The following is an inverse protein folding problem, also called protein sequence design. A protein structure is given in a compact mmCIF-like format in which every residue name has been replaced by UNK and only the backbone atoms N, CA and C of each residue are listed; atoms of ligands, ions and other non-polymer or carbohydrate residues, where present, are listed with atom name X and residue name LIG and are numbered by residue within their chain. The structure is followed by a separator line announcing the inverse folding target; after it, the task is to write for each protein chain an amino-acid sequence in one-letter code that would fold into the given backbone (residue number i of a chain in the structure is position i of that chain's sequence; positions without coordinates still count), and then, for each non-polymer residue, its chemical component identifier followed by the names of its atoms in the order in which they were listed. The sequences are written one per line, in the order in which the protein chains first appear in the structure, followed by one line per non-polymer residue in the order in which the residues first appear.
data_IF_216930766855
#
_entry.id   IF_216930766855
#
_cell.length_a   1.000
_cell.length_b   1.000
_cell.length_c   1.000
_cell.angle_alpha   90.00
_cell.angle_beta   90.00
_cell.angle_gamma   90.00
#
_symmetry.space_group_name_H-M   'P 1'
#
loop_
_entity.id
_entity.type
_entity.pdbx_description
1 polymer ?
#
# COMPACT_ATOMS: atom_id res chain seq x y z
N UNK A 1 -5.89 9.99 23.22
CA UNK A 1 -5.51 10.92 22.26
C UNK A 1 -5.95 12.46 23.74
N UNK A 2 -6.27 12.21 24.49
CA UNK A 2 -6.67 13.50 25.65
C UNK A 2 -5.76 13.41 26.38
N UNK A 3 -4.94 12.76 26.14
CA UNK A 3 -3.56 12.05 27.67
C UNK A 3 -2.16 12.48 27.07
N UNK A 4 -2.18 13.04 25.95
CA UNK A 4 -1.13 12.86 24.90
C UNK A 4 -0.22 14.71 25.68
N UNK A 5 0.92 14.74 25.56
CA UNK A 5 1.55 16.45 25.57
C UNK A 5 0.85 16.99 24.51
N UNK A 6 1.15 18.53 24.60
CA UNK A 6 0.34 19.58 24.00
C UNK A 6 1.50 19.59 22.28
N UNK A 7 2.36 19.12 22.30
CA UNK A 7 2.77 18.28 20.61
C UNK A 7 2.32 17.53 20.07
N UNK A 8 2.50 16.31 20.74
CA UNK A 8 1.75 15.41 20.27
C UNK A 8 0.30 15.26 19.76
N UNK A 9 -0.56 16.02 20.75
CA UNK A 9 -2.43 16.59 20.61
C UNK A 9 -2.36 17.08 18.99
N UNK A 10 -1.36 18.24 19.07
CA UNK A 10 -1.13 18.78 17.87
C UNK A 10 -0.80 18.43 16.31
N UNK A 11 0.07 17.24 16.09
CA UNK A 11 0.84 16.38 15.61
C UNK A 11 -0.60 15.46 15.19
N UNK A 12 -1.18 14.75 16.37
CA UNK A 12 -2.16 14.07 15.64
C UNK A 12 -3.32 14.43 15.61
N UNK A 13 -4.09 15.93 15.96
CA UNK A 13 -4.60 16.53 14.49
C UNK A 13 -4.45 16.89 12.96
N UNK A 14 -3.05 16.97 12.78
CA UNK A 14 -2.69 17.50 11.37
C UNK A 14 -2.75 15.84 10.96
N UNK A 15 -2.53 14.88 11.74
CA UNK A 15 -2.59 13.57 11.02
C UNK A 15 -3.60 13.01 10.45
N UNK A 16 -4.73 13.41 11.39
CA UNK A 16 -6.00 13.04 11.01
C UNK A 16 -6.57 14.23 10.25
N UNK A 17 -6.47 15.03 9.97
CA UNK A 17 -6.67 16.15 9.12
C UNK A 17 -6.27 15.26 7.42
N UNK A 18 -5.20 14.96 7.49
CA UNK A 18 -4.25 14.60 6.55
C UNK A 18 -4.55 13.16 5.86
N UNK A 19 -5.22 12.43 7.00
CA UNK A 19 -5.16 11.06 6.73
C UNK A 19 -7.03 11.41 5.92
N UNK A 20 -7.87 12.26 6.58
CA UNK A 20 -9.36 12.24 6.12
C UNK A 20 -9.04 12.89 4.56
N UNK A 21 -8.40 14.09 4.78
CA UNK A 21 -8.41 14.73 3.12
C UNK A 21 -7.90 13.66 2.21
N UNK A 22 -7.46 12.88 2.47
CA UNK A 22 -6.85 11.58 1.54
C UNK A 22 -7.92 10.57 1.84
N UNK A 23 -9.05 10.30 1.80
CA UNK A 23 -9.97 9.47 1.60
C UNK A 23 -9.75 8.19 3.19
N UNK A 24 -8.57 8.42 3.61
CA UNK A 24 -8.74 7.13 5.12
C UNK A 24 -9.52 6.91 5.56
N UNK A 25 -10.12 5.29 5.60
CA UNK A 25 -11.50 5.19 6.27
C UNK A 25 -10.95 4.77 7.74
N UNK A 26 -9.79 4.28 8.36
CA UNK A 26 -9.49 4.24 9.97
C UNK A 26 -8.14 5.22 9.81
N UNK A 27 -8.66 6.50 9.46
CA UNK A 27 -7.95 7.83 10.00
C UNK A 27 -7.06 7.69 11.14
N UNK A 28 -8.34 7.60 12.13
CA UNK A 28 -7.71 7.31 13.71
C UNK A 28 -6.69 6.09 13.94
N UNK A 29 -6.99 5.08 13.63
CA UNK A 29 -5.98 4.01 13.90
C UNK A 29 -4.87 4.24 13.34
N UNK A 30 -4.48 4.54 11.77
CA UNK A 30 -3.50 5.03 11.02
C UNK A 30 -2.51 6.28 11.86
N UNK A 31 -3.13 7.65 12.30
CA UNK A 31 -2.90 8.35 12.92
C UNK A 31 -2.16 8.04 14.76
N UNK A 32 -2.91 7.05 15.44
CA UNK A 32 -2.38 6.51 16.40
C UNK A 32 -1.43 5.83 16.51
N UNK A 33 -0.99 5.31 15.50
CA UNK A 33 -0.15 4.14 15.39
C UNK A 33 1.17 4.85 14.47
N UNK A 34 0.92 6.04 14.14
CA UNK A 34 2.10 7.19 13.73
C UNK A 34 2.97 7.52 15.27
N UNK A 35 1.76 7.97 15.76
CA UNK A 35 2.41 8.64 17.28
C UNK A 35 2.56 7.89 18.26
N UNK A 36 2.03 6.69 18.35
CA UNK A 36 2.51 5.06 19.27
C UNK A 36 3.69 4.62 19.06
N UNK A 37 4.16 4.36 17.96
CA UNK A 37 4.71 3.86 17.61
C UNK A 37 5.90 3.74 16.43
N UNK A 38 6.22 5.56 16.60
CA UNK A 38 7.09 6.49 15.85
C UNK A 38 7.33 5.71 13.97
N UNK A 39 6.33 4.99 13.64
CA UNK A 39 6.25 4.31 12.13
C UNK A 39 5.99 5.57 11.20
N UNK A 40 5.74 6.27 10.13
CA UNK A 40 5.87 7.38 9.25
C UNK A 40 4.48 6.87 8.38
N UNK A 41 3.12 6.49 8.76
CA UNK A 41 2.22 6.16 8.70
C UNK A 41 1.37 6.87 7.17
N UNK A 42 1.74 8.10 7.62
CA UNK A 42 1.05 9.12 6.75
C UNK A 42 1.79 8.98 5.26
N UNK A 43 2.99 8.66 5.21
CA UNK A 43 3.98 8.23 4.37
C UNK A 43 3.63 6.80 3.45
N UNK A 44 3.45 5.65 4.30
CA UNK A 44 2.97 4.53 4.15
C UNK A 44 1.65 4.65 3.60
N UNK A 45 0.62 5.07 3.86
CA UNK A 45 -0.53 5.65 3.56
C UNK A 45 -0.53 5.88 1.66
N UNK A 46 -0.09 7.17 1.58
CA UNK A 46 -0.08 7.91 0.87
C UNK A 46 0.69 6.87 -0.70
N UNK A 47 1.43 6.18 -0.16
CA UNK A 47 2.15 5.42 -1.10
C UNK A 47 1.40 4.10 -1.55
N UNK A 48 0.75 3.33 -0.13
CA UNK A 48 -0.38 2.61 -0.86
C UNK A 48 -1.37 2.54 -0.98
N UNK A 49 -1.81 3.86 -0.82
CA UNK A 49 -3.46 4.32 -1.28
C UNK A 49 -3.50 4.13 -3.03
N UNK A 50 -2.33 4.46 -4.17
CA UNK A 50 -2.56 4.68 -5.24
C UNK A 50 -2.45 3.08 -5.76
N UNK A 51 -1.95 2.50 -4.89
CA UNK A 51 -1.53 0.91 -5.54
C UNK A 51 -2.92 0.02 -6.48
N UNK A 52 -3.56 0.00 -5.36
CA UNK A 52 -4.98 -0.85 -5.77
C UNK A 52 -6.08 0.15 -6.70
N UNK A 53 -6.10 1.17 -6.89
CA UNK A 53 -6.42 1.46 -8.11
C UNK A 53 -5.92 1.42 -9.39
N UNK A 54 -4.11 1.43 -9.12
CA UNK A 54 -3.66 2.29 -10.32
C UNK A 54 -3.29 1.00 -11.41
N UNK A 55 -2.92 -0.21 -10.16
CA UNK A 55 -1.62 -1.22 -10.51
C UNK A 55 -2.66 -2.47 -10.14
N UNK A 56 -3.63 -2.49 -9.43
CA UNK A 56 -4.21 -3.67 -9.05
C UNK A 56 -5.77 -3.82 -9.36
N UNK A 57 -6.77 -3.19 -9.34
CA UNK A 57 -7.74 -2.93 -9.74
C UNK A 57 -8.00 -2.62 -11.38
N UNK A 58 -6.74 -2.04 -12.00
CA UNK A 58 -6.73 -1.21 -13.52
C UNK A 58 -7.00 -2.51 -14.94
N UNK A 59 -6.31 -3.59 -14.11
CA UNK A 59 -7.02 -4.77 -15.43
C UNK A 59 -8.00 -5.38 -15.82
N UNK A 60 -9.17 -4.55 -15.19
CA UNK A 60 -10.27 -4.64 -15.20
C UNK A 60 -10.40 -4.03 -16.88
N UNK A 61 -10.34 -2.82 -17.07
CA UNK A 61 -10.62 -2.49 -18.10
C UNK A 61 -9.45 -2.97 -19.63
N UNK A 62 -8.51 -3.25 -18.97
CA UNK A 62 -6.48 -3.44 -19.69
C UNK A 62 -7.01 -4.55 -20.05
N UNK A 63 -7.30 -5.56 -19.40
CA UNK A 63 -8.02 -7.10 -20.20
C UNK A 63 -7.71 -6.98 -21.47
N UNK A 64 -8.46 -6.56 -22.44
CA UNK A 64 -9.02 -6.91 -23.49
C UNK A 64 -7.65 -6.87 -24.86
N UNK A 65 -6.40 -5.65 -24.36
CA UNK A 65 -5.61 -5.52 -24.12
C UNK A 65 -3.95 -6.32 -24.26
N UNK A 66 -4.03 -7.67 -23.89
CA UNK A 66 -3.31 -8.57 -23.61
C UNK A 66 -4.06 -10.02 -24.95
N UNK A 67 -3.48 -10.03 -25.80
CA UNK A 67 -3.98 -11.32 -26.80
C UNK A 67 -3.96 -12.14 -26.26
N UNK A 68 -3.47 -12.72 -25.09
CA UNK A 68 -3.98 -14.19 -24.40
C UNK A 68 -5.28 -14.00 -24.07
N UNK A 69 -5.39 -12.91 -23.34
CA UNK A 69 -6.71 -12.89 -22.26
C UNK A 69 -8.17 -12.68 -23.83
N UNK A 70 -7.39 -11.49 -24.56
CA UNK A 70 -8.68 -11.89 -25.65
C UNK A 70 -9.00 -12.88 -26.83
N UNK A 71 -7.86 -13.89 -27.01
CA UNK A 71 -8.09 -15.73 -27.24
C UNK A 71 -9.17 -16.48 -26.31
N UNK A 72 -8.86 -15.90 -24.79
CA UNK A 72 -9.49 -16.76 -24.08
C UNK A 72 -11.21 -16.41 -24.39
N UNK A 73 -11.64 -14.81 -24.39
CA UNK A 73 -12.51 -14.95 -24.51
C UNK A 73 -13.41 -15.12 -26.00
N UNK A 74 -12.44 -14.81 -26.65
CA UNK A 74 -13.10 -15.54 -28.00
C UNK A 74 -13.74 -16.79 -27.57
N UNK A 75 -13.17 -17.69 -27.40
CA UNK A 75 -12.84 -19.01 -27.21
C UNK A 75 -14.15 -19.32 -25.78
N UNK A 76 -14.84 -18.33 -25.60
CA UNK A 76 -15.99 -18.44 -24.80
C UNK A 76 -15.51 -18.48 -22.89
N UNK A 77 -14.01 -18.00 -22.49
CA UNK A 77 -13.92 -17.66 -21.13
C UNK A 77 -14.71 -16.58 -20.88
N UNK A 78 -15.03 -16.32 -19.27
CA UNK A 78 -15.90 -15.57 -18.24
C UNK A 78 -14.85 -14.50 -18.33
N UNK A 79 -15.60 -13.09 -18.85
CA UNK A 79 -14.51 -11.87 -18.82
C UNK A 79 -14.58 -11.91 -16.94
N UNK A 80 -15.29 -12.02 -16.05
CA UNK A 80 -15.39 -11.38 -14.78
C UNK A 80 -14.91 -12.68 -14.14
N UNK A 81 -14.18 -13.97 -14.36
CA UNK A 81 -13.23 -14.56 -13.87
C UNK A 81 -11.55 -14.67 -14.08
N UNK A 82 -11.55 -14.10 -15.85
CA UNK A 82 -10.36 -13.63 -16.32
C UNK A 82 -10.00 -11.94 -15.08
N UNK A 83 -10.90 -11.22 -14.84
CA UNK A 83 -10.28 -9.95 -14.94
C UNK A 83 -10.26 -10.45 -13.06
N UNK A 84 -11.03 -11.25 -12.52
CA UNK A 84 -10.57 -11.94 -10.95
C UNK A 84 -8.38 -12.52 -10.99
N UNK A 85 -8.99 -13.15 -12.05
CA UNK A 85 -7.63 -13.76 -12.04
C UNK A 85 -6.70 -12.71 -11.97
N UNK A 86 -6.78 -11.72 -12.74
CA UNK A 86 -5.81 -10.77 -12.96
C UNK A 86 -5.31 -10.00 -11.92
N UNK A 87 -6.43 -9.46 -11.05
CA UNK A 87 -6.38 -8.92 -9.87
C UNK A 87 -5.78 -9.52 -8.83
N UNK A 88 -6.18 -11.00 -8.98
CA UNK A 88 -4.92 -11.67 -7.93
C UNK A 88 -3.46 -12.38 -8.27
N UNK A 89 -3.47 -12.02 -9.70
CA UNK A 89 -2.19 -12.07 -10.00
C UNK A 89 -1.41 -10.97 -9.91
N UNK A 90 -2.07 -9.67 -9.76
CA UNK A 90 -1.51 -8.34 -10.16
C UNK A 90 -1.60 -7.60 -8.30
N UNK A 91 -1.98 -8.31 -7.19
CA UNK A 91 -2.35 -8.30 -5.80
C UNK A 91 -0.66 -9.16 -5.65
N UNK A 92 -0.55 -10.49 -6.04
CA UNK A 92 0.26 -11.04 -4.92
C UNK A 92 1.61 -10.87 -6.01
N UNK A 93 1.46 -9.83 -7.44
CA UNK A 93 2.67 -9.51 -7.87
C UNK A 93 3.69 -8.12 -6.58
N UNK A 94 2.27 -7.63 -6.37
CA UNK A 94 2.58 -6.18 -5.79
C UNK A 94 3.16 -6.65 -4.35
N UNK A 95 2.31 -7.45 -3.91
CA UNK A 95 2.93 -8.15 -2.82
C UNK A 95 4.11 -8.37 -2.28
N UNK A 96 4.29 -9.34 -3.40
CA UNK A 96 5.69 -9.95 -3.19
C UNK A 96 7.19 -9.06 -3.59
N UNK A 97 6.21 -7.83 -4.50
CA UNK A 97 7.67 -7.07 -4.87
C UNK A 97 7.73 -6.09 -3.60
N UNK A 98 6.57 -5.70 -2.70
CA UNK A 98 6.80 -4.65 -1.60
C UNK A 98 7.02 -5.56 -0.41
N UNK A 99 7.28 -7.14 -0.43
CA UNK A 99 8.18 -8.01 0.69
C UNK A 99 9.26 -7.63 0.76
N UNK A 100 9.85 -7.71 -1.10
CA UNK A 100 11.14 -7.92 -1.18
C UNK A 100 11.51 -6.21 -1.73
N UNK A 101 10.87 -5.23 -1.26
CA UNK A 101 11.21 -3.75 -1.40
C UNK A 101 11.12 -3.30 0.45
N UNK A 102 11.33 -3.85 1.07
CA UNK A 102 11.58 -4.15 2.71
C UNK A 102 12.97 -3.68 2.37
N UNK A 103 13.72 -3.53 3.56
CA UNK A 103 15.08 -3.06 3.88
C UNK A 103 15.96 -4.32 3.59
N UNK A 104 17.19 -3.85 3.21
CA UNK A 104 17.78 -5.17 2.78
C UNK A 104 18.58 -5.69 3.70
N UNK A 105 18.13 -7.16 4.53
CA UNK A 105 18.18 -7.94 5.10
C UNK A 105 19.35 -8.81 4.68
N UNK A 106 19.74 -8.79 3.97
CA UNK A 106 21.25 -9.34 3.37
C UNK A 106 22.47 -8.63 3.21
N UNK A 107 22.07 -6.89 4.27
CA UNK A 107 23.24 -6.45 4.04
C UNK A 107 24.54 -6.64 5.14
N UNK A 108 25.41 -6.60 4.81
CA UNK A 108 26.97 -6.98 5.47
C UNK A 108 28.16 -5.71 6.09
N UNK A 109 27.16 -4.47 6.13
CA UNK A 109 27.93 -3.73 6.29
C UNK A 109 29.01 -3.45 5.60
N UNK A 110 29.42 -4.15 4.39
CA UNK A 110 30.49 -3.83 3.55
C UNK A 110 29.78 -3.38 2.36
N UNK A 111 29.13 -3.30 1.52
CA UNK A 111 28.71 -2.95 0.63
C UNK A 111 27.85 -2.18 0.68
N UNK A 112 27.12 -0.99 -0.27
CA UNK A 112 26.26 0.01 -0.48
C UNK A 112 24.47 -1.00 -0.43
N UNK A 113 24.20 -0.46 0.81
CA UNK A 113 22.38 -0.95 0.75
C UNK A 113 21.28 -0.17 0.57
N UNK A 114 20.42 -0.07 0.93
CA UNK A 114 19.02 0.71 0.33
C UNK A 114 17.57 0.51 1.30
N UNK A 115 17.20 1.19 1.58
CA UNK A 115 16.05 1.50 2.15
C UNK A 115 14.96 2.50 1.54
N UNK A 116 13.56 2.22 2.08
CA UNK A 116 12.67 2.90 1.66
C UNK A 116 12.46 4.34 2.79
N UNK A 117 12.54 5.63 2.48
CA UNK A 117 12.58 6.99 3.46
C UNK A 117 11.23 7.29 3.52
N UNK A 118 10.61 8.02 4.79
CA UNK A 118 10.45 8.69 4.32
C UNK A 118 11.30 10.65 4.11
N UNK A 119 10.60 10.78 3.60
CA UNK A 119 11.07 12.43 3.01
C UNK A 119 10.16 13.36 3.43
N UNK A 120 11.19 14.56 4.49
CA UNK A 120 10.45 15.63 4.98
C UNK A 120 10.33 16.99 3.67
N UNK A 121 9.38 17.78 3.87
CA UNK A 121 9.13 18.94 2.62
C UNK A 121 9.95 19.67 2.06
N UNK A 122 11.21 19.72 3.13
CA UNK A 122 12.52 20.18 2.39
C UNK A 122 13.19 19.45 1.79
N UNK A 123 13.06 18.01 1.64
CA UNK A 123 13.65 17.31 0.37
C UNK A 123 14.57 16.11 1.54
N UNK A 124 15.20 16.18 2.53
CA UNK A 124 15.94 15.54 3.44
C UNK A 124 15.02 14.15 4.16
N UNK A 125 15.51 13.38 3.75
CA UNK A 125 15.37 11.73 4.33
C UNK A 125 14.89 11.92 5.78
N UNK A 126 13.97 11.87 6.89
CA UNK A 126 13.50 11.77 8.17
C UNK A 126 14.46 10.86 8.90
N UNK A 127 15.08 9.68 8.18
CA UNK A 127 15.57 8.80 8.77
C UNK A 127 14.24 7.47 9.32
N UNK A 128 13.00 8.03 9.07
CA UNK A 128 11.86 6.86 9.57
C UNK A 128 12.02 6.13 7.70
N UNK A 129 11.70 4.84 8.31
CA UNK A 129 11.45 4.02 6.90
C UNK A 129 10.16 4.00 6.62
N UNK A 130 10.05 3.26 5.55
CA UNK A 130 8.53 2.73 5.38
C UNK A 130 8.58 1.22 5.19
N UNK A 131 8.53 0.22 6.39
CA UNK A 131 8.47 -0.72 6.62
C UNK A 131 7.38 -1.18 6.68
N UNK A 132 6.74 -2.97 6.45
CA UNK A 132 5.72 -4.03 6.72
C UNK A 132 4.92 -3.38 5.60
N UNK A 133 4.96 -2.52 4.73
CA UNK A 133 4.55 -2.33 3.04
C UNK A 133 3.36 -3.27 2.77
N UNK A 134 3.96 -4.24 2.86
CA UNK A 134 3.15 -5.93 2.04
C UNK A 134 2.26 -6.11 2.84
N UNK A 135 2.32 -6.02 4.63
CA UNK A 135 1.57 -5.96 5.66
C UNK A 135 0.17 -5.37 5.36
N UNK A 136 0.63 -3.91 5.16
CA UNK A 136 -0.06 -3.07 4.93
C UNK A 136 -1.09 -2.88 3.51
N UNK A 137 -0.88 -3.46 2.41
CA UNK A 137 -1.32 -3.52 1.68
C UNK A 137 -2.94 -3.88 1.72
N UNK A 138 -3.02 -5.45 1.81
CA UNK A 138 -4.51 -5.98 2.33
C UNK A 138 -5.66 -5.01 3.26
N UNK A 139 -4.84 -3.65 4.29
CA UNK A 139 -5.79 -3.88 4.95
C UNK A 139 -6.56 -2.20 4.44
N UNK A 140 -6.21 -2.00 2.54
CA UNK A 140 -6.42 -0.83 1.99
C UNK A 140 -7.21 -1.49 0.80
N UNK A 141 -7.30 -2.69 0.91
CA UNK A 141 -8.36 -3.77 0.01
C UNK A 141 -9.63 -2.32 -0.38
N UNK A 142 -10.63 -2.13 -1.27
CA UNK A 142 -11.44 -1.88 -1.53
C UNK A 142 -12.73 -2.59 -1.54
N UNK A 143 -12.42 -3.53 -1.67
CA UNK A 143 -13.52 -5.00 -1.89
C UNK A 143 -13.84 -4.77 -0.50
N UNK A 144 -13.39 -4.74 0.68
CA UNK A 144 -13.71 -5.02 2.05
C UNK A 144 -14.02 -6.38 2.41
N UNK A 145 -13.37 -7.43 1.26
CA UNK A 145 -13.37 -8.50 1.58
C UNK A 145 -12.29 -9.24 2.31
N UNK A 146 -11.04 -8.31 2.77
CA UNK A 146 -9.91 -8.96 2.94
C UNK A 146 -9.24 -9.68 2.15
N UNK A 147 -9.26 -9.80 1.38
CA UNK A 147 -8.36 -10.36 -0.03
C UNK A 147 -9.49 -12.03 -0.09
N UNK A 148 -10.39 -12.24 0.44
CA UNK A 148 -10.93 -13.56 0.04
C UNK A 148 -10.83 -13.70 -0.93
N UNK A 149 -11.12 -12.65 -2.30
CA UNK A 149 -11.89 -12.83 -3.56
C UNK A 149 -10.00 -13.32 -4.07
N UNK A 150 -9.08 -12.94 -3.48
CA UNK A 150 -7.58 -13.02 -4.49
C UNK A 150 -6.90 -14.11 -3.55
N UNK A 151 -6.82 -14.92 -2.65
CA UNK A 151 -6.23 -16.13 -2.13
C UNK A 151 -6.25 -17.21 -3.47
N UNK A 152 -5.25 -17.42 -4.14
CA UNK A 152 -5.18 -18.92 -4.88
C UNK A 152 -4.70 -19.96 -3.99
#
# INVERSE_FOLDING_TARGET
MQQLPTGARERARQLLGAFSQLGCGDHEGWARSEIGEDIPQLARYRFLRTLWPQVIDSWHDGMANVPAARRALEAGASQGDLAQLARAVAYETVFAMLYHLAADEEATGQFPSWVLAEIAPTGEPTGRHLDGLHEALLTLDPSGRDGQDLRI
#
